data_IF_230373449270
#
_entry.id   IF_230373449270
#
_cell.length_a   1.000
_cell.length_b   1.000
_cell.length_c   1.000
_cell.angle_alpha   90.00
_cell.angle_beta   90.00
_cell.angle_gamma   90.00
#
_symmetry.space_group_name_H-M   'P 1'
#
loop_
_entity.id
_entity.type
_entity.pdbx_description
1 polymer ?
#
# COMPACT_ATOMS: atom_id res chain seq x y z
N UNK A 1 -19.98 8.77 3.77
CA UNK A 1 -19.50 7.25 3.79
C UNK A 1 -20.64 6.43 4.18
N UNK A 2 -20.77 5.47 3.74
CA UNK A 2 -21.86 4.57 4.14
C UNK A 2 -21.37 3.76 5.52
N UNK A 3 -22.80 3.23 5.88
CA UNK A 3 -23.01 2.98 7.27
C UNK A 3 -22.41 1.60 7.41
N UNK A 4 -22.17 1.62 8.81
CA UNK A 4 -21.24 0.21 9.15
C UNK A 4 -22.27 -0.70 8.85
N UNK A 5 -24.02 -0.63 9.33
CA UNK A 5 -24.92 -1.72 8.60
C UNK A 5 -24.86 -1.98 6.75
N UNK A 6 -24.68 -0.47 6.24
CA UNK A 6 -24.26 -0.62 4.54
C UNK A 6 -23.19 -1.82 4.20
N UNK A 7 -22.24 -1.25 5.09
CA UNK A 7 -20.46 -2.00 4.29
C UNK A 7 -21.05 -3.58 5.04
N UNK A 8 -21.31 -3.98 5.93
CA UNK A 8 -22.40 -5.24 6.68
C UNK A 8 -23.13 -5.73 5.81
N UNK A 9 -24.17 -5.14 4.69
CA UNK A 9 -24.77 -6.09 4.24
C UNK A 9 -24.40 -5.88 2.87
N UNK A 10 -22.94 -5.47 2.42
CA UNK A 10 -22.50 -5.49 1.36
C UNK A 10 -21.37 -6.66 1.37
N UNK A 11 -21.02 -7.03 2.79
CA UNK A 11 -19.73 -7.61 2.75
C UNK A 11 -21.00 -9.13 2.94
N UNK A 12 -21.96 -9.06 3.28
CA UNK A 12 -22.71 -10.55 3.29
C UNK A 12 -23.16 -11.12 1.96
N UNK A 13 -23.01 -10.63 0.76
CA UNK A 13 -23.39 -10.78 -0.50
C UNK A 13 -22.16 -11.50 -0.86
N UNK A 14 -20.74 -11.64 -0.62
CA UNK A 14 -19.87 -12.09 -0.99
C UNK A 14 -19.97 -13.25 -0.78
N UNK A 15 -19.76 -14.38 -2.02
CA UNK A 15 -19.35 -15.58 -1.76
C UNK A 15 -17.99 -16.40 -1.14
N UNK A 16 -17.92 -16.96 -0.58
CA UNK A 16 -16.84 -17.73 0.30
C UNK A 16 -15.68 -17.92 -0.54
N UNK A 17 -15.71 -18.70 -1.86
CA UNK A 17 -14.94 -18.54 -2.69
C UNK A 17 -13.94 -17.58 -3.35
N UNK A 18 -15.03 -16.07 -3.38
CA UNK A 18 -14.38 -15.00 -4.06
C UNK A 18 -13.56 -14.05 -2.98
N UNK A 19 -13.34 -14.70 -1.60
CA UNK A 19 -13.47 -14.16 -0.59
C UNK A 19 -11.66 -15.00 -0.15
N UNK A 20 -12.02 -15.98 -0.30
CA UNK A 20 -10.89 -17.06 -0.26
C UNK A 20 -9.88 -16.79 -1.32
N UNK A 21 -10.16 -16.65 -2.87
CA UNK A 21 -9.70 -15.84 -4.40
C UNK A 21 -8.45 -14.82 -4.14
N UNK A 22 -9.88 -13.50 -2.89
CA UNK A 22 -9.05 -12.58 -2.67
C UNK A 22 -8.19 -12.95 -1.29
N UNK A 23 -8.35 -13.38 -0.52
CA UNK A 23 -6.88 -13.62 0.26
C UNK A 23 -6.14 -14.04 -0.07
N UNK A 24 -6.50 -15.13 -0.98
CA UNK A 24 -4.73 -16.43 -1.63
C UNK A 24 -4.23 -15.30 -2.42
N UNK A 25 -4.64 -14.08 -3.10
CA UNK A 25 -3.79 -13.00 -3.64
C UNK A 25 -2.96 -11.93 -3.01
N UNK A 26 -4.03 -11.80 -1.46
CA UNK A 26 -3.19 -10.68 -0.79
C UNK A 26 -1.72 -11.53 -0.10
N UNK A 27 -2.01 -12.80 0.48
CA UNK A 27 -0.88 -14.15 1.17
C UNK A 27 0.12 -13.63 0.33
N UNK A 28 0.09 -14.40 -1.23
CA UNK A 28 0.89 -14.76 -2.18
C UNK A 28 1.86 -13.51 -2.20
N UNK A 29 1.06 -12.58 -2.52
CA UNK A 29 1.97 -10.50 -2.40
C UNK A 29 2.49 -10.40 -1.45
N UNK A 30 2.48 -11.00 0.38
CA UNK A 30 2.75 -10.31 1.21
C UNK A 30 4.08 -11.25 1.25
N UNK A 31 4.11 -12.69 1.14
CA UNK A 31 4.85 -13.90 1.08
C UNK A 31 6.12 -13.29 0.33
N UNK A 32 5.48 -13.18 -1.09
CA UNK A 32 6.84 -12.35 -2.35
C UNK A 32 7.35 -11.01 -1.66
N UNK A 33 7.02 -10.48 -1.09
CA UNK A 33 6.99 -9.31 -0.38
C UNK A 33 8.28 -9.55 0.95
N UNK A 34 8.14 -10.30 1.77
CA UNK A 34 8.77 -10.52 2.71
C UNK A 34 10.24 -11.43 2.08
N UNK A 35 10.25 -12.31 1.04
CA UNK A 35 11.64 -12.43 0.48
C UNK A 35 12.10 -11.40 -0.09
N UNK A 36 11.21 -10.40 -0.63
CA UNK A 36 12.39 -9.21 -1.45
C UNK A 36 12.52 -8.49 -0.35
N UNK A 37 12.13 -8.10 0.73
CA UNK A 37 12.76 -7.65 1.58
C UNK A 37 14.12 -7.77 2.16
N UNK A 38 14.67 -9.00 2.16
CA UNK A 38 15.69 -10.26 2.66
C UNK A 38 16.36 -9.29 1.58
N UNK A 39 16.29 -8.93 0.30
CA UNK A 39 17.01 -8.71 -0.77
C UNK A 39 17.82 -7.15 -0.39
N UNK A 40 16.45 -6.57 0.00
CA UNK A 40 16.40 -4.92 -0.15
C UNK A 40 18.20 -4.69 1.28
N UNK A 41 17.64 -5.75 2.17
CA UNK A 41 18.14 -5.49 3.76
C UNK A 41 20.13 -6.11 3.18
N UNK A 42 19.85 -6.77 2.30
CA UNK A 42 21.37 -7.11 2.18
C UNK A 42 21.97 -6.44 0.94
N UNK A 43 20.74 -5.42 0.27
CA UNK A 43 21.39 -4.03 -0.67
C UNK A 43 22.14 -3.08 0.38
N UNK A 44 21.73 -2.91 1.81
CA UNK A 44 22.26 -2.05 2.66
C UNK A 44 23.70 -1.85 2.74
N UNK A 45 24.42 -3.26 2.48
CA UNK A 45 25.36 -3.27 2.66
C UNK A 45 26.48 -2.33 1.70
N UNK A 46 25.75 -1.87 0.62
CA UNK A 46 26.12 -1.33 -0.70
C UNK A 46 26.29 0.22 -0.51
N UNK A 47 25.40 0.37 0.65
CA UNK A 47 25.23 2.49 0.61
C UNK A 47 26.86 2.88 1.57
N UNK A 48 27.55 3.12 0.51
CA UNK A 48 28.56 4.07 1.61
C UNK A 48 28.86 5.07 1.35
N UNK A 49 27.40 5.80 0.54
CA UNK A 49 27.80 7.53 0.29
C UNK A 49 26.28 7.94 0.66
N UNK A 50 25.94 9.55 1.09
CA UNK A 50 24.55 9.76 1.14
C UNK A 50 23.88 10.21 0.04
N UNK A 51 24.50 10.13 -1.59
CA UNK A 51 23.91 9.71 -2.65
C UNK A 51 23.55 8.54 -2.89
N UNK A 52 24.11 7.47 -2.52
CA UNK A 52 23.69 6.07 -2.36
C UNK A 52 22.49 5.74 -1.50
N UNK A 53 22.39 6.18 -0.43
CA UNK A 53 21.51 6.44 0.69
C UNK A 53 19.85 7.08 0.09
N UNK A 54 20.26 8.16 -0.43
CA UNK A 54 19.39 9.50 -1.16
C UNK A 54 18.27 7.85 -1.98
N UNK A 55 19.33 7.37 -3.46
CA UNK A 55 18.96 6.80 -3.95
C UNK A 55 18.24 5.27 -3.87
N UNK A 56 18.94 4.36 -2.73
CA UNK A 56 19.06 3.47 -2.14
C UNK A 56 17.17 3.72 -1.56
N UNK A 57 17.13 5.09 -1.41
CA UNK A 57 15.76 5.39 0.46
C UNK A 57 14.63 5.47 -0.98
N UNK A 58 15.02 5.71 -2.06
CA UNK A 58 13.80 5.92 -3.36
C UNK A 58 13.60 4.77 -3.62
N UNK A 59 14.16 4.29 -3.99
CA UNK A 59 14.16 2.76 -4.50
C UNK A 59 13.48 1.73 -3.64
N UNK A 60 13.76 1.92 -2.01
CA UNK A 60 12.84 1.11 -1.30
C UNK A 60 11.50 2.08 -0.97
N UNK A 61 11.20 3.39 -1.01
CA UNK A 61 9.87 3.43 -1.12
C UNK A 61 8.88 3.14 -2.08
N UNK A 62 9.51 3.18 -3.62
CA UNK A 62 8.76 2.41 -4.95
C UNK A 62 8.85 1.12 -4.57
N UNK A 63 9.41 0.68 -4.34
CA UNK A 63 9.38 -1.25 -3.53
C UNK A 63 8.46 -1.07 -2.80
N UNK A 64 8.51 -0.66 -1.53
CA UNK A 64 7.17 -0.53 -0.74
C UNK A 64 5.92 -0.19 -1.35
N UNK A 65 5.28 0.83 -2.07
CA UNK A 65 4.20 0.93 -2.38
C UNK A 65 3.88 -0.03 -3.99
N UNK A 66 5.11 -0.32 -3.89
CA UNK A 66 4.32 -2.09 -5.40
C UNK A 66 3.96 -2.52 -4.20
N UNK A 67 4.18 -2.68 -3.03
CA UNK A 67 3.77 -4.03 -2.58
C UNK A 67 2.36 -3.82 -2.18
N UNK A 68 1.46 -3.05 -1.99
CA UNK A 68 0.24 -2.69 -1.41
C UNK A 68 -0.55 -3.24 -2.15
N UNK A 69 -1.72 -3.95 -1.22
CA UNK A 69 -3.26 -4.83 -2.22
C UNK A 69 -4.24 -3.90 -2.77
N UNK A 70 -3.59 -3.10 -3.91
CA UNK A 70 -4.71 -2.42 -4.41
C UNK A 70 -4.95 -3.11 -5.67
N UNK A 71 -4.28 -4.16 -5.85
CA UNK A 71 -5.22 -4.48 -7.67
C UNK A 71 -6.34 -5.31 -7.09
N UNK A 72 -7.37 -5.22 -8.27
CA UNK A 72 -8.70 -5.94 -8.40
C UNK A 72 -8.40 -7.34 -7.89
N UNK A 73 -7.49 -8.08 -8.19
CA UNK A 73 -7.55 -9.84 -7.45
C UNK A 73 -7.37 -9.57 -5.87
N UNK A 74 -7.09 -8.80 -5.11
CA UNK A 74 -6.56 -8.64 -4.17
C UNK A 74 -8.31 -7.83 -3.17
N UNK A 75 -9.35 -7.80 -3.89
CA UNK A 75 -10.19 -7.08 -3.46
C UNK A 75 -11.58 -8.38 -3.82
N UNK A 76 -12.01 -9.06 -2.54
CA UNK A 76 -13.19 -10.08 -2.69
C UNK A 76 -14.40 -9.63 -3.31
N UNK A 77 -14.90 -8.57 -3.68
CA UNK A 77 -15.80 -7.72 -4.49
C UNK A 77 -15.53 -7.69 -5.77
N UNK A 78 -14.64 -7.28 -6.33
CA UNK A 78 -13.69 -7.25 -7.61
C UNK A 78 -13.80 -8.56 -8.24
N UNK A 79 -13.34 -9.46 -7.14
CA UNK A 79 -13.45 -11.12 -7.80
C UNK A 79 -14.36 -11.69 -7.95
N UNK A 80 -15.39 -10.95 -7.19
CA UNK A 80 -17.08 -11.86 -7.23
C UNK A 80 -17.71 -11.21 -8.61
N UNK A 81 -16.99 -10.19 -8.91
CA UNK A 81 -17.95 -10.03 -10.19
C UNK A 81 -17.28 -9.78 -11.52
N UNK A 82 -15.93 -10.16 -11.39
CA UNK A 82 -14.94 -9.94 -12.52
C UNK A 82 -15.46 -10.69 -13.82
N UNK A 83 -15.47 -10.24 -14.85
CA UNK A 83 -15.89 -10.50 -16.41
C UNK A 83 -17.35 -10.70 -16.45
N UNK A 84 -18.68 -9.53 -15.61
CA UNK A 84 -20.00 -9.69 -15.65
C UNK A 84 -20.00 -7.81 -16.10
N UNK A 85 -18.98 -6.91 -16.59
CA UNK A 85 -19.55 -5.49 -16.49
C UNK A 85 -20.74 -5.45 -15.65
N UNK A 86 -20.68 -5.85 -14.32
CA UNK A 86 -21.22 -5.51 -13.05
C UNK A 86 -20.13 -4.66 -12.11
N UNK A 87 -19.72 -4.01 -12.29
CA UNK A 87 -18.24 -3.65 -11.37
C UNK A 87 -19.28 -2.23 -10.53
N UNK A 88 -20.04 -1.50 -11.38
CA UNK A 88 -20.63 -0.25 -10.93
C UNK A 88 -21.83 -0.70 -10.14
N UNK A 89 -22.08 -2.02 -9.76
CA UNK A 89 -23.09 -2.40 -9.02
C UNK A 89 -22.56 -3.23 -7.56
N UNK A 90 -21.21 -3.97 -7.60
CA UNK A 90 -20.79 -4.22 -6.97
C UNK A 90 -20.88 -3.77 -4.98
N UNK A 91 -20.89 -4.43 -4.46
CA UNK A 91 -20.96 -3.76 -2.91
C UNK A 91 -20.39 -2.85 -2.43
N UNK A 92 -19.29 -3.00 -2.80
CA UNK A 92 -18.06 -1.93 -2.67
C UNK A 92 -18.37 -0.52 -3.32
N UNK A 93 -18.45 -0.81 -4.33
CA UNK A 93 -19.14 0.95 -5.30
C UNK A 93 -20.50 0.95 -4.75
N UNK A 94 -21.27 0.54 -4.14
CA UNK A 94 -22.55 0.63 -3.17
C UNK A 94 -22.23 1.27 -2.29
N UNK A 95 -20.88 1.36 -1.49
CA UNK A 95 -20.91 1.59 -0.25
C UNK A 95 -19.70 3.19 -0.28
N UNK A 96 -18.82 2.96 -1.00
CA UNK A 96 -17.63 3.74 -1.64
C UNK A 96 -18.04 4.56 -2.67
N UNK A 97 -19.07 4.92 -3.04
CA UNK A 97 -19.03 6.12 -4.18
C UNK A 97 -18.67 5.43 -5.86
N UNK A 98 -19.11 4.27 -6.04
CA UNK A 98 -19.21 4.16 -7.85
C UNK A 98 -18.07 2.90 -8.07
N UNK A 99 -18.32 3.14 -9.17
CA UNK A 99 -16.79 2.28 -9.57
C UNK A 99 -15.72 2.37 -9.22
N UNK A 100 -14.77 0.92 -9.70
CA UNK A 100 -13.68 1.49 -8.11
C UNK A 100 -12.44 2.13 -9.50
N UNK A 101 -12.84 2.26 -11.36
CA UNK A 101 -11.60 2.66 -11.85
C UNK A 101 -12.24 3.85 -11.88
N UNK A 102 -13.82 4.80 -11.00
CA UNK A 102 -14.19 6.04 -11.51
C UNK A 102 -13.91 6.60 -11.10
N UNK A 103 -13.20 8.04 -11.40
CA UNK A 103 -12.42 9.55 -10.28
C UNK A 103 -12.97 9.77 -8.85
N UNK A 104 -14.37 9.16 -8.58
CA UNK A 104 -15.20 9.77 -7.69
C UNK A 104 -14.80 8.89 -6.78
N UNK A 105 -15.09 7.63 -6.82
CA UNK A 105 -15.11 6.40 -5.94
C UNK A 105 -13.56 6.34 -4.74
N UNK A 106 -14.06 6.35 -3.54
CA UNK A 106 -12.78 5.85 -2.65
C UNK A 106 -11.76 5.12 -2.49
N UNK A 107 -11.62 4.08 -3.60
CA UNK A 107 -11.02 3.50 -4.49
C UNK A 107 -9.72 4.15 -5.41
N UNK A 108 -10.98 4.42 -6.09
CA UNK A 108 -10.39 5.35 -7.43
C UNK A 108 -8.77 6.23 -6.65
N UNK A 109 -9.55 7.30 -6.01
CA UNK A 109 -8.82 8.11 -5.48
C UNK A 109 -7.90 8.11 -4.48
N UNK A 110 -7.66 6.83 -3.82
CA UNK A 110 -6.70 6.00 -3.27
C UNK A 110 -5.63 5.81 -3.78
N UNK A 111 -5.79 4.57 -5.24
CA UNK A 111 -4.87 4.70 -6.04
C UNK A 111 -4.32 5.67 -6.91
N UNK A 112 -5.23 6.59 -7.37
CA UNK A 112 -4.20 7.70 -8.02
C UNK A 112 -3.70 8.59 -6.45
N UNK A 113 -4.28 8.73 -5.62
CA UNK A 113 -3.02 9.61 -4.95
C UNK A 113 -1.52 8.63 -4.52
N UNK A 114 -2.13 6.98 -4.52
CA UNK A 114 -0.35 6.04 -4.36
C UNK A 114 0.34 6.81 -5.97
N UNK A 115 -0.30 6.28 -6.89
CA UNK A 115 0.65 6.78 -8.47
C UNK A 115 0.77 8.05 -8.09
N UNK A 116 0.11 8.86 -7.71
CA UNK A 116 0.47 10.35 -7.83
C UNK A 116 2.18 10.49 -6.59
N UNK A 117 2.34 9.88 -5.87
CA UNK A 117 3.23 10.09 -4.42
C UNK A 117 4.16 8.97 -4.97
N UNK A 118 4.10 7.51 -5.97
CA UNK A 118 4.70 7.19 -6.81
C UNK A 118 5.78 8.31 -8.03
N UNK A 119 4.39 8.79 -8.41
CA UNK A 119 5.27 10.36 -9.51
C UNK A 119 6.68 11.00 -8.78
N UNK A 120 5.78 11.54 -7.77
CA UNK A 120 6.59 12.88 -6.79
C UNK A 120 7.88 12.00 -6.35
N UNK A 121 7.91 10.75 -5.75
CA UNK A 121 9.32 9.58 -5.98
C UNK A 121 9.77 9.57 -6.95
N UNK A 122 9.48 9.57 -8.29
CA UNK A 122 9.94 9.08 -9.71
C UNK A 122 10.29 10.43 -9.56
N UNK A 123 9.91 11.33 -9.89
CA UNK A 123 10.30 12.85 -10.72
C UNK A 123 11.71 13.86 -9.94
N UNK A 124 12.33 12.62 -8.75
CA UNK A 124 13.43 13.40 -7.85
C UNK A 124 14.47 13.11 -8.26
N UNK A 125 15.22 13.94 -9.34
CA UNK A 125 15.98 14.18 -9.97
C UNK A 125 17.57 13.49 -9.27
N UNK A 126 18.23 12.67 -9.91
CA UNK A 126 19.46 12.89 -9.19
C UNK A 126 20.74 13.86 -8.83
N UNK A 127 20.35 15.11 -9.20
CA UNK A 127 21.03 16.13 -8.56
C UNK A 127 21.18 16.42 -7.00
N UNK A 128 22.36 16.88 -6.89
CA UNK A 128 22.93 16.60 -5.68
C UNK A 128 21.86 17.47 -4.35
N UNK A 129 21.05 16.63 -3.69
CA UNK A 129 20.60 17.43 -2.87
C UNK A 129 21.49 18.32 -1.82
N UNK A 130 20.60 19.59 -1.76
CA UNK A 130 21.69 20.89 -0.88
C UNK A 130 21.90 20.23 0.55
N UNK A 131 22.01 19.51 1.06
CA UNK A 131 22.01 18.55 2.46
C UNK A 131 22.75 17.76 2.25
N UNK A 132 23.52 17.80 3.04
CA UNK A 132 24.52 16.04 3.08
C UNK A 132 24.16 15.13 4.03
N UNK A 133 23.29 14.06 3.37
CA UNK A 133 22.42 13.11 4.13
C UNK A 133 23.70 12.16 4.63
N UNK A 134 23.95 12.08 6.08
CA UNK A 134 25.02 11.18 6.62
C UNK A 134 24.23 9.99 5.92
N UNK A 135 25.51 9.17 5.86
CA UNK A 135 24.87 7.63 4.92
C UNK A 135 24.61 6.55 6.34
N UNK A 136 25.58 6.92 7.66
CA UNK A 136 25.03 5.74 8.92
C UNK A 136 23.76 6.74 8.84
N UNK A 137 23.58 7.43 9.36
CA UNK A 137 22.10 8.03 9.47
C UNK A 137 21.46 7.50 8.99
N UNK A 138 21.29 7.03 7.41
CA UNK A 138 20.30 6.83 5.98
C UNK A 138 20.19 5.63 6.42
N UNK A 139 21.74 4.69 6.76
CA UNK A 139 21.17 3.45 6.87
C UNK A 139 20.40 2.78 8.12
N UNK A 140 20.86 3.82 9.30
CA UNK A 140 19.93 2.78 10.72
C UNK A 140 17.93 3.32 9.91
N UNK A 141 17.89 4.32 9.11
CA UNK A 141 16.28 4.95 8.90
C UNK A 141 15.99 3.93 7.82
N UNK A 142 16.45 3.49 7.00
CA UNK A 142 16.37 2.31 5.88
C UNK A 142 16.19 1.01 6.19
N UNK A 143 16.94 0.55 7.23
CA UNK A 143 16.93 -0.75 8.72
C UNK A 143 15.41 -0.47 9.18
N UNK A 144 15.41 0.05 9.65
CA UNK A 144 14.13 0.56 10.71
C UNK A 144 12.93 0.46 9.65
N UNK A 145 12.99 1.31 8.26
CA UNK A 145 11.58 1.31 7.18
C UNK A 145 11.62 -0.32 6.53
N UNK A 146 12.69 -1.16 6.73
CA UNK A 146 12.82 -2.38 6.37
C UNK A 146 12.30 -3.33 7.41
N UNK A 147 12.42 -3.64 7.84
CA UNK A 147 12.11 -3.63 9.87
C UNK A 147 10.40 -3.51 9.96
N UNK A 148 10.10 -2.52 9.97
CA UNK A 148 8.82 -1.81 10.33
C UNK A 148 7.86 -2.72 8.86
N UNK A 149 8.22 -2.22 7.71
CA UNK A 149 7.50 -3.16 6.60
C UNK A 149 7.22 -4.38 6.84
N UNK A 150 8.57 -5.06 7.25
CA UNK A 150 8.39 -6.98 7.62
C UNK A 150 7.57 -7.02 8.61
N UNK A 151 7.31 -6.09 9.63
CA UNK A 151 6.50 -6.00 10.56
C UNK A 151 5.06 -6.40 10.07
N UNK A 152 4.72 -5.10 9.18
CA UNK A 152 3.42 -4.73 8.85
C UNK A 152 2.84 -6.26 7.84
N UNK A 153 3.92 -6.71 7.31
CA UNK A 153 3.78 -7.39 6.09
C UNK A 153 3.28 -9.19 6.98
N UNK A 154 4.06 -9.16 7.57
CA UNK A 154 3.76 -10.37 8.87
C UNK A 154 2.21 -10.16 9.87
N UNK A 155 2.08 -9.05 10.08
CA UNK A 155 0.76 -8.74 11.11
C UNK A 155 -0.11 -8.84 9.73
N UNK A 156 0.03 -8.08 8.25
CA UNK A 156 -1.57 -8.32 7.14
C UNK A 156 -1.08 -10.18 7.07
N UNK A 157 -0.61 -10.74 7.36
CA UNK A 157 -0.95 -12.38 6.72
C UNK A 157 -1.60 -12.58 7.93
N UNK A 158 -0.79 -13.00 9.20
CA UNK A 158 -1.67 -13.21 10.40
C UNK A 158 -3.21 -12.93 10.63
N UNK A 159 -3.69 -11.49 10.19
CA UNK A 159 -4.61 -11.26 10.51
C UNK A 159 -5.60 -11.58 9.68
N UNK A 160 -5.22 -11.31 8.29
CA UNK A 160 -6.55 -12.31 7.04
C UNK A 160 -6.46 -13.79 7.53
N UNK A 161 -5.83 -14.48 8.08
CA UNK A 161 -5.65 -15.90 8.38
C UNK A 161 -7.14 -16.56 8.91
N UNK A 162 -8.19 -16.58 8.33
CA UNK A 162 -9.46 -16.89 8.71
C UNK A 162 -10.35 -15.30 8.93
N UNK A 163 -10.07 -14.21 8.48
CA UNK A 163 -10.77 -13.24 8.19
C UNK A 163 -11.77 -13.06 7.16
N UNK A 164 -13.00 -12.67 7.78
CA UNK A 164 -13.94 -12.35 6.64
C UNK A 164 -13.92 -11.33 5.91
N UNK A 165 -15.16 -10.50 5.14
CA UNK A 165 -14.95 -9.49 4.19
C UNK A 165 -14.47 -8.71 5.04
N UNK A 166 -14.88 -8.10 6.30
CA UNK A 166 -14.88 -7.02 7.20
C UNK A 166 -13.45 -6.80 7.28
N UNK A 167 -12.53 -7.98 8.30
CA UNK A 167 -11.42 -8.26 8.67
C UNK A 167 -10.49 -8.66 7.62
N UNK A 168 -10.92 -8.82 6.50
CA UNK A 168 -10.03 -8.30 5.29
C UNK A 168 -9.62 -6.99 4.70
N UNK A 169 -10.52 -6.49 4.56
CA UNK A 169 -10.65 -4.79 4.61
C UNK A 169 -10.22 -3.97 4.99
N UNK A 170 -10.34 -4.50 6.55
CA UNK A 170 -10.16 -3.32 7.65
C UNK A 170 -8.26 -3.73 7.46
N UNK A 171 -7.85 -5.39 7.59
CA UNK A 171 -6.57 -5.68 7.64
C UNK A 171 -5.43 -4.91 6.61
N UNK A 172 -6.27 -5.11 5.03
CA UNK A 172 -5.61 -4.15 4.05
C UNK A 172 -5.05 -2.39 4.02
N UNK A 173 -7.11 -1.79 5.28
CA UNK A 173 -6.17 -0.47 5.43
C UNK A 173 -5.19 -0.19 6.55
N UNK A 174 -5.25 -1.35 7.60
CA UNK A 174 -4.03 -0.76 8.03
C UNK A 174 -2.28 -1.56 7.97
N UNK A 175 -2.41 -2.23 6.92
CA UNK A 175 -0.96 -2.37 6.36
C UNK A 175 -1.09 -1.05 5.56
N UNK A 176 -2.05 -0.59 4.58
CA UNK A 176 -1.26 0.13 3.49
C UNK A 176 -1.05 1.42 4.41
N UNK A 177 -1.71 1.43 5.54
CA UNK A 177 -1.32 2.44 6.59
C UNK A 177 0.08 2.74 7.15
N UNK A 178 0.71 1.44 7.48
CA UNK A 178 1.58 0.75 8.04
C UNK A 178 2.79 0.90 7.22
N UNK A 179 2.76 1.03 5.82
CA UNK A 179 3.32 0.83 4.88
C UNK A 179 3.92 2.35 4.73
N UNK A 180 3.16 3.08 4.44
CA UNK A 180 2.50 5.15 4.33
C UNK A 180 3.96 5.20 5.75
N UNK A 181 3.87 4.76 6.92
CA UNK A 181 4.80 5.12 7.80
C UNK A 181 5.94 4.74 7.87
N UNK A 182 6.21 3.28 7.23
CA UNK A 182 7.50 2.99 6.89
C UNK A 182 8.69 3.69 5.36
N UNK A 183 7.57 4.37 5.15
CA UNK A 183 8.51 4.99 4.11
C UNK A 183 9.55 6.00 4.51
N UNK A 184 10.68 5.67 3.95
CA UNK A 184 12.22 6.56 4.01
C UNK A 184 11.91 7.94 3.64
N UNK A 185 10.96 8.88 4.30
CA UNK A 185 10.67 9.97 3.97
C UNK A 185 11.76 11.23 4.59
N UNK A 186 12.24 10.97 5.40
CA UNK A 186 13.51 11.65 5.89
C UNK A 186 14.94 11.66 5.11
N UNK A 187 15.28 10.32 4.53
CA UNK A 187 16.38 10.49 3.25
C UNK A 187 15.53 10.78 1.78
N UNK A 188 14.38 11.35 2.02
CA UNK A 188 14.04 11.39 0.55
C UNK A 188 13.52 13.10 0.58
N UNK A 189 13.69 13.47 1.94
CA UNK A 189 13.51 14.55 2.14
C UNK A 189 13.02 15.85 1.23
N UNK A 190 11.69 15.42 0.54
CA UNK A 190 10.96 16.24 -0.48
C UNK A 190 9.53 16.40 0.42
N UNK A 191 9.23 18.07 0.47
CA UNK A 191 7.76 18.44 0.97
C UNK A 191 6.98 18.45 0.16
N UNK A 192 7.11 17.73 -1.49
CA UNK A 192 6.30 17.22 -2.33
C UNK A 192 6.01 15.55 -2.00
N UNK A 193 6.68 14.73 -1.70
CA UNK A 193 6.85 13.28 -1.26
C UNK A 193 5.61 13.69 0.10
N UNK A 194 6.53 14.52 1.11
CA UNK A 194 5.57 14.48 2.44
C UNK A 194 4.02 14.58 2.20
N UNK A 195 3.70 15.82 1.51
CA UNK A 195 2.32 16.15 1.02
C UNK A 195 1.74 15.12 0.42
N UNK A 196 2.36 14.35 -0.61
CA UNK A 196 1.43 13.48 -1.27
C UNK A 196 1.65 12.17 -0.18
N UNK A 197 2.39 12.15 0.68
CA UNK A 197 2.14 11.00 1.85
C UNK A 197 0.69 11.56 2.78
N UNK A 198 0.59 12.63 2.74
CA UNK A 198 -0.55 12.67 3.94
C UNK A 198 -2.42 12.91 2.85
N UNK A 199 -1.68 12.99 1.55
CA UNK A 199 -2.80 13.00 0.70
C UNK A 199 -3.03 11.64 0.62
N UNK A 200 -2.17 10.41 0.50
CA UNK A 200 -2.82 9.27 0.65
C UNK A 200 -3.29 9.00 1.85
N UNK A 201 -3.12 9.49 3.33
CA UNK A 201 -3.43 8.96 3.91
C UNK A 201 -4.95 9.58 4.43
N UNK A 202 -5.12 10.67 4.14
CA UNK A 202 -6.51 10.97 3.50
C UNK A 202 -7.55 10.68 3.16
N UNK A 203 -6.97 9.84 2.10
CA UNK A 203 -7.78 8.93 1.04
C UNK A 203 -8.24 7.66 1.32
N UNK A 204 -6.88 7.35 2.16
CA UNK A 204 -7.22 5.90 3.15
C UNK A 204 -7.99 5.93 4.16
N UNK A 205 -8.35 6.98 4.79
CA UNK A 205 -9.37 7.13 5.82
C UNK A 205 -11.41 6.67 5.49
N UNK A 206 -11.26 6.67 3.52
CA UNK A 206 -12.62 6.52 3.25
C UNK A 206 -12.71 5.26 2.20
N UNK A 207 -11.12 4.63 2.63
CA UNK A 207 -10.94 3.15 1.89
C UNK A 207 -12.23 1.71 2.25
N UNK A 208 -12.16 1.53 4.15
CA UNK A 208 -12.78 1.01 4.51
C UNK A 208 -13.31 1.37 5.98
#
# INVERSE_FOLDING_TARGET
>A
MASPEDKARAAAKIRPRSLEEARGAVEARGLLFLRRLDRLEAGLARVGTGREAERFGRATAMFLLDSLPLRPEACPFCVQNAGANRCGSCGYAETHGGECDAETSAFGQLIEAVVDLAGEIHEIRDNPSTGAVDPEEAKKELEASIARSREAAERLLAEIAGADVSGLMEAKRAYIGAILEALPAGIIGSPQVDRAIEAVRAKLVRYW
#
